data_IF_494586850648
#
_entry.id   IF_494586850648
#
_cell.length_a   1.000
_cell.length_b   1.000
_cell.length_c   1.000
_cell.angle_alpha   90.00
_cell.angle_beta   90.00
_cell.angle_gamma   90.00
#
_symmetry.space_group_name_H-M   'P 1'
#
loop_
_entity.id
_entity.type
_entity.pdbx_description
1 polymer ?
#
# COMPACT_ATOMS: atom_id res chain seq x y z
N UNK A 1 -9.68 14.55 30.57
CA UNK A 1 -9.17 14.92 29.76
C UNK A 1 -8.53 13.62 28.92
N UNK A 2 -8.86 13.03 28.04
CA UNK A 2 -8.00 12.01 27.15
C UNK A 2 -6.67 12.22 27.43
N UNK A 3 -5.65 11.61 27.80
CA UNK A 3 -3.83 11.44 27.79
C UNK A 3 -3.74 11.55 26.56
N UNK A 4 -3.05 12.34 26.05
CA UNK A 4 -2.51 12.44 24.79
C UNK A 4 -1.52 11.13 24.66
N UNK A 5 -2.10 10.31 23.56
CA UNK A 5 -1.73 8.81 22.95
C UNK A 5 -0.55 9.21 22.08
N UNK A 6 0.52 8.89 21.88
CA UNK A 6 1.56 8.89 21.36
C UNK A 6 1.76 8.06 20.15
N UNK A 7 2.36 8.20 19.14
CA UNK A 7 2.29 7.39 18.30
C UNK A 7 2.43 5.72 17.81
N UNK A 8 3.90 5.86 19.21
CA UNK A 8 4.26 4.80 18.85
C UNK A 8 4.41 3.80 20.40
N UNK A 9 3.19 4.46 21.10
CA UNK A 9 2.12 3.20 22.01
C UNK A 9 1.38 3.00 20.87
N UNK A 10 0.70 3.35 20.35
CA UNK A 10 -0.46 2.52 19.59
C UNK A 10 -0.22 1.05 18.27
N UNK A 11 -0.93 -0.06 18.66
CA UNK A 11 -0.85 -0.95 17.66
C UNK A 11 -1.35 -0.72 16.44
N UNK A 12 -0.50 -0.37 15.02
CA UNK A 12 -0.54 -0.07 13.86
C UNK A 12 -0.86 -1.60 13.14
N UNK A 13 -1.81 -1.87 12.35
CA UNK A 13 -2.02 -2.94 11.40
C UNK A 13 -1.13 -2.22 10.18
N UNK A 14 -0.55 -2.94 9.80
CA UNK A 14 0.89 -2.52 8.50
C UNK A 14 0.51 -3.47 7.66
N UNK A 15 1.15 -3.33 6.30
CA UNK A 15 1.16 -4.36 4.97
C UNK A 15 2.44 -3.61 4.27
N UNK A 16 3.02 -5.26 4.51
CA UNK A 16 4.18 -5.27 4.07
C UNK A 16 3.93 -4.97 2.21
N UNK A 17 4.58 -4.29 1.79
CA UNK A 17 4.65 -4.02 -0.42
C UNK A 17 3.61 -3.70 -0.67
N UNK A 18 2.91 -2.81 0.18
CA UNK A 18 1.36 -2.76 -0.04
C UNK A 18 0.32 -2.44 -1.43
N UNK A 19 1.10 -2.11 -2.38
CA UNK A 19 0.85 -1.33 -3.87
C UNK A 19 0.87 -2.38 -4.89
N UNK A 20 0.96 -4.14 -4.43
CA UNK A 20 1.85 -5.57 -5.22
C UNK A 20 0.49 -5.78 -5.79
N UNK A 21 -0.86 -5.75 -5.55
CA UNK A 21 -2.46 -6.54 -6.12
C UNK A 21 -2.09 -6.08 -7.59
N UNK A 22 -1.28 -5.99 -8.16
CA UNK A 22 -1.32 -5.79 -10.10
C UNK A 22 -0.14 -6.04 -10.40
N UNK A 23 0.62 -6.42 -9.67
CA UNK A 23 2.25 -7.10 -9.34
C UNK A 23 2.41 -7.86 -10.53
N UNK A 24 3.88 -7.80 -11.82
CA UNK A 24 3.82 -9.18 -12.36
C UNK A 24 2.75 -9.67 -12.99
N UNK A 25 3.50 -10.73 -13.72
CA UNK A 25 2.32 -11.55 -14.66
C UNK A 25 1.71 -12.84 -14.03
N UNK A 26 0.49 -12.97 -14.07
CA UNK A 26 -0.31 -13.97 -13.54
C UNK A 26 -0.07 -15.29 -13.84
N UNK A 27 0.40 -16.27 -13.14
CA UNK A 27 1.21 -17.95 -12.87
C UNK A 27 2.40 -17.88 -13.14
N UNK A 28 3.34 -16.36 -13.43
CA UNK A 28 4.80 -16.58 -14.10
C UNK A 28 5.71 -15.50 -12.96
N UNK A 29 5.08 -14.57 -12.59
CA UNK A 29 6.12 -13.78 -11.58
C UNK A 29 5.12 -13.27 -10.59
N UNK A 30 4.03 -13.15 -10.97
CA UNK A 30 3.04 -12.55 -9.74
C UNK A 30 2.92 -13.74 -8.49
N UNK A 31 3.03 -15.12 -7.67
CA UNK A 31 2.76 -15.75 -7.37
C UNK A 31 4.04 -15.31 -6.68
N UNK A 32 5.09 -15.08 -6.68
CA UNK A 32 6.68 -14.53 -6.08
C UNK A 32 6.64 -13.33 -6.34
N UNK A 33 5.87 -12.04 -6.03
CA UNK A 33 5.99 -10.72 -6.16
C UNK A 33 5.00 -10.12 -5.71
N UNK A 34 3.84 -10.39 -5.70
CA UNK A 34 2.06 -10.12 -4.97
C UNK A 34 2.22 -10.72 -3.31
N UNK A 35 2.54 -9.42 -2.60
CA UNK A 35 1.91 -9.43 -1.34
C UNK A 35 1.05 -9.13 -0.74
N UNK A 36 0.16 -8.24 -1.83
CA UNK A 36 -1.55 -7.96 -1.11
C UNK A 36 -2.21 -7.99 -2.51
N UNK A 37 -3.46 -8.63 -1.99
CA UNK A 37 -4.63 -8.24 -3.29
C UNK A 37 -5.40 -7.34 -2.94
N UNK A 38 -5.97 -6.56 -2.02
CA UNK A 38 -6.33 -5.33 -2.35
C UNK A 38 -5.53 -4.15 -2.78
N UNK A 39 -6.47 -3.25 -2.97
CA UNK A 39 -6.26 -1.71 -3.33
C UNK A 39 -5.94 -1.16 -1.74
N UNK A 40 -5.20 0.02 -2.11
CA UNK A 40 -4.57 0.73 -1.20
C UNK A 40 -6.00 1.53 -0.23
N UNK A 41 -7.24 1.89 -1.09
CA UNK A 41 -8.32 2.21 -0.39
C UNK A 41 -8.73 1.06 0.42
N UNK A 42 -8.45 -0.16 -0.17
CA UNK A 42 -9.72 -1.16 0.89
C UNK A 42 -8.44 -1.53 2.22
N UNK A 43 -7.34 -1.44 1.54
CA UNK A 43 -6.73 -1.74 2.71
C UNK A 43 -6.93 -0.63 4.45
N UNK A 44 -7.07 0.51 3.97
CA UNK A 44 -7.03 1.49 4.77
C UNK A 44 -8.39 1.76 5.33
N UNK A 45 -9.54 1.38 4.76
CA UNK A 45 -10.93 0.25 5.04
C UNK A 45 -11.03 -0.12 6.27
N UNK A 46 -10.53 -1.34 5.75
CA UNK A 46 -10.05 -2.70 6.40
C UNK A 46 -9.09 -2.33 7.68
N UNK A 47 -8.32 -1.20 8.03
CA UNK A 47 -8.07 -0.73 9.32
C UNK A 47 -6.51 -0.74 9.06
N UNK A 48 -5.95 -0.79 8.11
CA UNK A 48 -4.80 -0.72 7.82
C UNK A 48 -4.06 0.91 8.08
N UNK A 49 -3.05 1.42 8.75
CA UNK A 49 -2.36 2.62 9.35
C UNK A 49 -1.30 3.29 8.43
N UNK A 50 -0.37 2.07 8.26
CA UNK A 50 0.99 1.62 7.92
C UNK A 50 0.88 1.11 6.69
N UNK A 51 1.57 2.20 5.58
CA UNK A 51 1.65 1.50 4.39
C UNK A 51 3.31 1.89 3.46
N UNK A 52 3.44 0.47 3.44
CA UNK A 52 5.12 0.56 2.74
C UNK A 52 4.61 0.29 1.03
N UNK A 53 5.31 1.79 0.91
CA UNK A 53 5.48 2.21 -0.79
C UNK A 53 6.07 2.21 -1.18
N UNK A 54 6.45 1.43 -2.73
CA UNK A 54 7.94 1.18 -3.07
C UNK A 54 7.42 1.81 -4.70
N UNK A 55 8.54 2.61 -5.35
CA UNK A 55 8.43 3.52 -5.96
C UNK A 55 9.67 3.66 -6.73
N UNK A 56 9.48 3.38 -8.10
CA UNK A 56 11.12 3.65 -9.22
C UNK A 56 11.02 4.95 -9.97
N UNK A 57 12.09 5.22 -10.26
CA UNK A 57 12.28 6.80 -10.69
C UNK A 57 10.94 7.38 -11.74
N UNK A 58 10.63 6.48 -12.60
CA UNK A 58 9.48 6.61 -13.48
C UNK A 58 7.97 6.69 -12.90
N UNK A 59 8.01 6.65 -11.80
CA UNK A 59 6.52 7.13 -10.22
C UNK A 59 5.94 5.40 -10.74
N UNK A 60 6.44 4.39 -11.11
CA UNK A 60 5.56 3.21 -10.83
C UNK A 60 5.87 2.52 -9.80
N UNK A 61 4.56 2.19 -9.33
CA UNK A 61 5.10 1.00 -8.20
C UNK A 61 5.82 -0.27 -8.48
N UNK A 62 6.41 -0.30 -7.50
CA UNK A 62 7.78 -1.72 -7.77
C UNK A 62 7.71 -2.78 -6.76
N UNK A 63 8.36 -4.00 -7.28
CA UNK A 63 8.86 -4.73 -6.42
C UNK A 63 10.52 -5.30 -7.14
N UNK A 64 11.19 -5.17 -6.51
CA UNK A 64 12.38 -5.30 -7.38
C UNK A 64 12.36 -4.50 -8.70
N UNK A 65 12.95 -5.15 -9.54
CA UNK A 65 12.67 -5.22 -11.04
C UNK A 65 11.23 -4.81 -11.77
N UNK A 66 10.36 -5.40 -10.72
CA UNK A 66 9.09 -5.73 -11.36
C UNK A 66 8.22 -4.27 -11.42
N UNK A 67 7.62 -3.48 -11.85
CA UNK A 67 6.36 -2.63 -11.78
C UNK A 67 5.13 -2.79 -12.03
N UNK A 68 4.65 -2.30 -12.28
CA UNK A 68 3.14 -2.01 -11.93
C UNK A 68 2.17 -0.77 -12.36
N UNK A 69 1.76 -0.19 -11.46
CA UNK A 69 0.60 1.12 -11.86
C UNK A 69 1.41 2.39 -11.82
N UNK A 70 1.36 3.41 -12.15
CA UNK A 70 1.31 5.07 -11.42
C UNK A 70 1.51 5.16 -9.98
N UNK A 71 2.04 5.92 -9.30
CA UNK A 71 2.09 5.58 -7.40
C UNK A 71 0.90 7.01 -7.74
N UNK A 72 0.55 7.44 -8.42
CA UNK A 72 -0.63 8.32 -8.48
C UNK A 72 -1.92 8.17 -8.20
N UNK A 73 -2.17 6.66 -8.24
CA UNK A 73 -3.14 5.51 -7.74
C UNK A 73 -3.27 5.32 -6.36
N UNK A 74 -2.06 5.46 -5.82
CA UNK A 74 -1.83 4.93 -4.39
C UNK A 74 -2.00 6.77 -3.88
N UNK A 75 -2.17 7.90 -4.10
CA UNK A 75 -2.25 8.59 -3.73
C UNK A 75 -3.33 9.12 -3.61
N UNK A 76 -4.14 9.09 -4.83
CA UNK A 76 -5.75 9.61 -4.88
C UNK A 76 -6.35 8.34 -3.72
N UNK A 77 -5.99 6.91 -3.59
CA UNK A 77 -6.67 6.35 -3.09
C UNK A 77 -6.33 6.97 -1.08
N UNK A 78 -5.32 7.39 -1.07
CA UNK A 78 -4.90 7.66 0.83
C UNK A 78 -5.79 8.97 0.35
N UNK A 79 -6.13 10.36 -0.40
CA UNK A 79 -6.79 11.15 -0.02
C UNK A 79 -7.96 11.19 -0.25
N UNK A 80 -9.04 9.96 -1.07
CA UNK A 80 -10.13 9.26 -0.77
C UNK A 80 -10.32 9.13 0.34
N UNK A 81 -9.57 8.24 0.91
CA UNK A 81 -9.88 7.58 2.32
C UNK A 81 -9.85 8.84 3.44
N UNK A 82 -9.14 9.39 3.36
CA UNK A 82 -8.75 10.98 4.13
C UNK A 82 -9.87 12.08 4.11
N UNK A 83 -10.77 12.07 2.88
CA UNK A 83 -11.61 12.94 2.80
C UNK A 83 -13.05 12.38 3.07
N UNK A 84 -13.22 11.11 3.30
CA UNK A 84 -13.97 10.66 4.00
C UNK A 84 -14.61 10.97 5.49
#
# INVERSE_FOLDING_TARGET
>A
EVEKLTLNKIVWPGTHDSATNEIGIPLISRPLAECQTLSIYEQLVLGTRVLDIRVQENRQICHGILTSYNVGVVIEDVIRFLSE
#
